data_IF_548425416002
#
_entry.id   IF_548425416002
#
_cell.length_a   1.000
_cell.length_b   1.000
_cell.length_c   1.000
_cell.angle_alpha   90.00
_cell.angle_beta   90.00
_cell.angle_gamma   90.00
#
_symmetry.space_group_name_H-M   'P 1'
#
loop_
_entity.id
_entity.type
_entity.pdbx_description
1 polymer ?
#
# COMPACT_ATOMS: atom_id res chain seq x y z
N UNK A 1 -29.93 14.97 22.06
CA UNK A 1 -29.61 13.24 21.78
C UNK A 1 -28.46 12.66 20.78
N UNK A 2 -27.07 12.13 21.09
CA UNK A 2 -26.51 11.93 20.40
C UNK A 2 -26.84 10.51 19.58
N UNK A 3 -26.46 10.88 18.45
CA UNK A 3 -26.21 10.67 17.00
C UNK A 3 -25.81 9.18 16.89
N UNK A 4 -24.23 9.35 17.55
CA UNK A 4 -23.94 8.16 17.86
C UNK A 4 -24.19 6.84 18.61
N UNK A 5 -25.60 7.08 19.38
CA UNK A 5 -26.02 6.01 20.14
C UNK A 5 -27.61 5.69 19.82
N UNK A 6 -28.18 6.64 17.95
CA UNK A 6 -28.96 6.58 17.47
C UNK A 6 -29.02 4.84 16.93
N UNK A 7 -30.67 4.62 16.92
CA UNK A 7 -31.09 3.53 15.80
C UNK A 7 -30.33 3.44 14.54
N UNK A 8 -30.74 5.22 14.02
CA UNK A 8 -30.23 4.90 12.61
C UNK A 8 -29.02 4.77 12.45
N UNK A 9 -28.02 5.11 13.23
CA UNK A 9 -26.36 4.94 13.42
C UNK A 9 -26.00 3.45 13.13
N UNK A 10 -26.89 2.63 14.33
CA UNK A 10 -26.07 1.38 14.78
C UNK A 10 -26.94 0.37 12.96
N UNK A 11 -28.20 1.22 12.35
CA UNK A 11 -28.47 0.49 11.09
C UNK A 11 -27.72 1.36 10.03
N UNK A 12 -27.15 2.35 10.23
CA UNK A 12 -26.19 2.65 8.88
C UNK A 12 -24.62 2.08 9.12
N UNK A 13 -23.87 2.00 10.78
CA UNK A 13 -23.23 0.97 10.46
C UNK A 13 -22.71 -0.71 10.26
N UNK A 14 -24.16 -1.01 10.39
CA UNK A 14 -24.28 -2.66 9.96
C UNK A 14 -24.83 -2.65 8.21
N UNK A 15 -24.97 -1.99 8.01
CA UNK A 15 -25.50 -1.30 5.90
C UNK A 15 -23.78 -1.21 5.85
N UNK A 16 -23.12 -0.32 5.84
CA UNK A 16 -21.63 -0.39 5.55
C UNK A 16 -20.75 -1.66 6.05
N UNK A 17 -21.00 -2.49 7.23
CA UNK A 17 -20.15 -3.54 7.17
C UNK A 17 -21.14 -4.73 5.95
N UNK A 18 -21.89 -5.07 6.08
CA UNK A 18 -22.37 -5.61 5.08
C UNK A 18 -22.03 -5.35 3.94
N UNK A 19 -22.13 -4.13 3.47
CA UNK A 19 -21.48 -3.97 1.73
C UNK A 19 -20.14 -3.86 1.45
N UNK A 20 -19.21 -4.13 2.39
CA UNK A 20 -18.03 -4.60 2.52
C UNK A 20 -17.43 -5.81 2.54
N UNK A 21 -18.18 -6.98 3.68
CA UNK A 21 -18.30 -8.40 3.39
C UNK A 21 -18.96 -8.35 1.98
N UNK A 22 -19.65 -7.98 1.13
CA UNK A 22 -20.23 -8.48 -0.42
C UNK A 22 -18.83 -8.12 -0.84
N UNK A 23 -17.60 -7.30 -0.72
CA UNK A 23 -16.80 -7.18 -1.51
C UNK A 23 -16.00 -8.73 -2.20
N UNK A 24 -15.67 -8.60 -3.37
CA UNK A 24 -14.59 -10.02 -3.87
C UNK A 24 -13.65 -9.85 -3.10
N UNK A 25 -13.17 -10.94 -2.81
CA UNK A 25 -11.49 -11.42 -2.52
C UNK A 25 -10.98 -11.99 -4.03
N UNK A 26 -9.84 -11.08 -3.99
CA UNK A 26 -9.35 -11.52 -5.23
C UNK A 26 -7.30 -11.37 -5.17
N UNK A 27 -6.87 -12.01 -5.44
CA UNK A 27 -5.32 -12.05 -5.57
C UNK A 27 -4.72 -11.35 -6.29
N UNK A 28 -5.60 -10.42 -7.65
CA UNK A 28 -4.96 -9.42 -8.73
C UNK A 28 -6.12 -8.69 -8.67
N UNK A 29 -6.10 -7.41 -8.79
CA UNK A 29 -7.39 -7.22 -9.55
C UNK A 29 -7.47 -7.05 -11.10
N UNK A 30 -8.45 -6.88 -11.41
CA UNK A 30 -7.96 -6.95 -13.05
C UNK A 30 -7.26 -5.73 -13.80
N UNK A 31 -6.40 -5.54 -14.83
CA UNK A 31 -5.49 -4.55 -14.95
C UNK A 31 -3.72 -5.48 -14.25
N UNK A 32 -4.23 -5.87 -12.98
CA UNK A 32 -3.20 -5.89 -12.27
C UNK A 32 -2.21 -7.39 -12.24
N UNK A 33 -1.24 -7.70 -11.74
CA UNK A 33 -0.68 -9.09 -11.90
C UNK A 33 0.44 -8.49 -10.42
N UNK A 34 -0.02 -9.97 -9.29
CA UNK A 34 0.63 -9.87 -8.53
C UNK A 34 1.99 -10.63 -8.95
N UNK A 35 3.03 -9.90 -8.55
CA UNK A 35 4.60 -10.08 -8.75
C UNK A 35 5.23 -11.01 -7.76
N UNK A 36 4.60 -10.71 -6.32
CA UNK A 36 5.53 -11.72 -5.30
C UNK A 36 5.70 -11.17 -3.97
N UNK A 37 6.19 -11.87 -3.16
CA UNK A 37 6.86 -11.16 -2.02
C UNK A 37 8.01 -11.13 -2.05
N UNK A 38 8.38 -9.77 -1.14
CA UNK A 38 9.93 -9.96 -0.40
C UNK A 38 10.03 -9.80 1.37
N UNK A 39 10.27 -10.86 1.50
CA UNK A 39 10.69 -11.01 2.94
C UNK A 39 11.68 -10.13 3.41
N UNK A 40 11.09 -9.65 4.28
CA UNK A 40 11.85 -8.35 5.13
C UNK A 40 11.73 -8.56 6.45
N UNK A 41 12.61 -9.03 7.20
CA UNK A 41 12.74 -9.53 8.76
C UNK A 41 12.97 -8.02 9.27
N UNK A 42 11.36 -7.70 10.44
CA UNK A 42 12.26 -6.62 11.02
C UNK A 42 11.68 -5.21 9.64
N UNK A 43 10.62 -5.32 9.32
CA UNK A 43 10.36 -4.06 8.55
C UNK A 43 9.69 -3.21 9.54
N UNK A 44 10.15 -1.70 9.13
CA UNK A 44 9.70 -0.57 9.95
C UNK A 44 9.12 0.42 9.08
N UNK A 45 9.77 0.98 7.66
CA UNK A 45 9.33 1.79 6.99
C UNK A 45 9.81 1.27 5.41
N UNK A 46 9.31 1.68 4.37
CA UNK A 46 9.63 1.65 3.24
C UNK A 46 9.36 3.00 2.48
N UNK A 47 9.71 3.61 1.27
CA UNK A 47 9.27 4.37 0.54
C UNK A 47 9.75 4.74 -0.88
N UNK A 48 8.85 4.94 -1.98
CA UNK A 48 9.58 5.06 -3.51
C UNK A 48 10.11 6.20 -3.56
N UNK A 49 11.38 5.84 -4.50
CA UNK A 49 11.89 7.36 -5.54
C UNK A 49 10.51 7.99 -6.47
N UNK A 50 10.85 9.00 -6.28
CA UNK A 50 9.59 10.10 -6.37
C UNK A 50 10.11 9.71 -8.62
N UNK A 51 11.25 9.37 -8.92
CA UNK A 51 11.23 9.63 -10.39
C UNK A 51 11.69 8.19 -11.17
N UNK A 52 11.70 7.33 -9.96
CA UNK A 52 11.84 5.57 -10.52
C UNK A 52 11.20 4.88 -9.82
N UNK A 53 10.97 3.81 -9.97
CA UNK A 53 9.80 2.50 -9.54
C UNK A 53 10.90 1.77 -8.72
N UNK A 54 11.99 2.58 -8.08
CA UNK A 54 12.95 1.94 -6.61
C UNK A 54 12.41 2.13 -5.19
N UNK A 55 12.37 0.55 -4.42
CA UNK A 55 11.76 1.45 -3.13
C UNK A 55 12.58 1.20 -2.14
N UNK A 56 12.99 2.15 -1.36
CA UNK A 56 13.52 2.45 -0.06
C UNK A 56 13.00 1.35 0.74
N UNK A 57 13.75 0.95 1.89
CA UNK A 57 13.19 -0.13 2.48
C UNK A 57 14.40 0.21 3.63
N UNK A 58 13.52 0.58 4.92
CA UNK A 58 14.09 0.54 6.51
C UNK A 58 13.58 -0.67 7.25
N UNK A 59 14.60 -1.16 7.93
CA UNK A 59 14.26 -2.72 9.04
C UNK A 59 15.43 -2.35 9.97
N UNK A 60 14.85 -2.79 10.92
CA UNK A 60 15.61 -2.92 12.67
C UNK A 60 17.23 -3.17 12.20
N UNK A 61 17.91 -4.29 10.91
CA UNK A 61 19.47 -4.45 10.86
C UNK A 61 19.59 -3.36 9.47
N UNK A 62 19.16 -1.86 9.50
CA UNK A 62 19.83 -1.18 8.14
C UNK A 62 18.25 -0.89 7.17
N UNK A 63 19.13 -0.36 6.03
CA UNK A 63 18.47 -0.24 4.59
C UNK A 63 18.64 -1.16 3.57
N UNK A 64 17.82 -1.32 2.66
CA UNK A 64 17.87 -2.19 1.29
C UNK A 64 17.07 -1.19 0.17
N UNK A 65 17.67 -1.32 -1.33
CA UNK A 65 16.61 -0.66 -2.15
C UNK A 65 16.40 -2.11 -2.74
N UNK A 66 15.24 -1.64 -3.65
CA UNK A 66 14.59 -3.15 -4.45
C UNK A 66 14.01 -2.78 -5.51
N UNK A 67 14.46 -2.85 -6.67
CA UNK A 67 13.94 -2.89 -7.90
C UNK A 67 12.52 -3.99 -8.25
N UNK A 68 11.69 -3.04 -7.98
CA UNK A 68 10.27 -4.02 -8.58
C UNK A 68 10.23 -4.45 -10.14
N UNK A 69 11.02 -3.49 -10.83
CA UNK A 69 10.81 -4.01 -11.85
C UNK A 69 11.32 -5.49 -12.40
N UNK A 70 12.53 -5.50 -11.89
CA UNK A 70 13.39 -6.87 -11.67
C UNK A 70 12.84 -7.80 -11.04
N UNK A 71 12.37 -7.45 -10.41
CA UNK A 71 11.90 -7.88 -8.69
C UNK A 71 13.05 -9.00 -8.10
N UNK A 72 14.05 -7.53 -7.66
CA UNK A 72 15.51 -8.01 -7.28
C UNK A 72 15.85 -7.03 -5.94
N UNK A 73 16.45 -7.20 -4.82
CA UNK A 73 17.19 -6.85 -4.06
C UNK A 73 18.55 -6.38 -4.85
N UNK A 74 18.69 -4.94 -5.09
CA UNK A 74 19.73 -4.06 -5.43
C UNK A 74 20.99 -4.07 -4.39
N UNK A 75 20.56 -3.79 -3.36
CA UNK A 75 21.94 -3.25 -2.76
C UNK A 75 21.07 -3.23 -1.00
N UNK A 76 22.13 -3.78 -0.07
CA UNK A 76 21.36 -3.94 1.59
C UNK A 76 23.25 -3.08 2.38
N UNK A 77 22.39 -2.33 2.80
CA UNK A 77 23.33 -1.43 3.80
C UNK A 77 22.90 -1.87 4.96
N UNK A 78 23.36 -2.94 6.20
CA UNK A 78 23.58 -3.15 7.43
C UNK A 78 23.78 -2.19 8.51
N UNK A 79 24.35 -0.99 8.24
CA UNK A 79 24.84 -0.08 9.27
C UNK A 79 23.49 0.49 9.76
N UNK A 80 23.58 0.39 10.75
CA UNK A 80 22.55 1.43 11.71
C UNK A 80 23.13 3.20 11.82
N UNK A 81 24.04 3.62 11.39
CA UNK A 81 24.46 4.87 11.16
C UNK A 81 24.05 5.45 9.76
N UNK A 82 22.72 5.94 9.38
CA UNK A 82 21.79 6.72 8.17
C UNK A 82 21.10 7.55 8.87
N UNK A 83 21.11 8.67 8.07
CA UNK A 83 20.20 9.57 8.01
C UNK A 83 18.53 9.01 7.96
N UNK A 84 18.00 9.20 8.94
CA UNK A 84 16.41 8.98 8.91
C UNK A 84 16.01 9.97 9.99
N UNK A 85 15.23 11.17 9.63
CA UNK A 85 14.01 11.53 10.20
C UNK A 85 12.69 11.28 10.60
N UNK A 86 12.83 10.23 11.99
CA UNK A 86 11.63 9.86 12.14
C UNK A 86 10.58 10.78 12.58
N UNK A 87 10.47 12.03 12.46
CA UNK A 87 9.45 12.93 12.32
C UNK A 87 8.87 13.03 11.15
N UNK A 88 9.84 13.53 10.53
CA UNK A 88 9.04 13.77 8.54
C UNK A 88 8.68 12.46 7.97
N UNK A 89 9.47 11.32 8.57
CA UNK A 89 9.31 9.86 8.01
C UNK A 89 10.37 10.05 6.40
N UNK A 90 11.54 10.68 6.82
CA UNK A 90 12.34 10.71 5.45
C UNK A 90 13.63 10.21 6.05
N UNK A 91 14.17 9.51 5.24
CA UNK A 91 15.45 9.14 4.90
C UNK A 91 16.31 9.41 4.00
N UNK A 92 17.47 9.31 3.71
CA UNK A 92 18.74 10.06 2.53
C UNK A 92 18.38 8.56 1.86
N UNK A 93 18.73 8.49 0.56
CA UNK A 93 19.09 7.22 -0.39
C UNK A 93 20.48 6.81 -0.09
N UNK A 94 20.72 5.67 -1.17
CA UNK A 94 22.32 5.56 -0.82
C UNK A 94 22.46 4.73 -2.10
N UNK A 95 23.86 4.35 -2.56
CA UNK A 95 24.28 3.72 -3.45
C UNK A 95 23.33 4.26 -4.92
N UNK A 96 22.46 3.13 -5.64
CA UNK A 96 21.80 3.75 -7.04
C UNK A 96 20.74 5.28 -6.68
N UNK A 97 20.47 5.23 -5.46
CA UNK A 97 19.41 6.28 -4.60
C UNK A 97 20.33 7.81 -4.15
N UNK A 98 21.88 7.63 -4.05
CA UNK A 98 22.23 8.78 -3.28
C UNK A 98 22.10 10.23 -3.89
N UNK A 99 22.06 11.12 -2.70
CA UNK A 99 21.58 12.35 -2.95
C UNK A 99 20.26 12.72 -2.85
N UNK A 100 19.33 11.32 -2.83
CA UNK A 100 17.66 11.36 -2.74
C UNK A 100 17.18 11.72 -1.75
N UNK A 101 15.86 12.34 -1.45
CA UNK A 101 15.19 12.56 -0.07
C UNK A 101 13.97 11.19 -0.22
N UNK A 102 13.86 10.22 0.53
CA UNK A 102 12.89 9.44 0.41
C UNK A 102 11.92 9.46 1.69
N UNK A 103 10.47 9.72 0.96
CA UNK A 103 9.30 9.80 2.03
C UNK A 103 9.40 8.67 2.50
N UNK A 104 9.06 7.84 3.55
CA UNK A 104 8.45 6.65 4.39
C UNK A 104 7.21 6.94 4.15
N UNK A 105 7.09 5.44 4.71
CA UNK A 105 5.42 4.73 5.28
C UNK A 105 5.49 3.35 5.74
N UNK A 106 5.10 3.50 7.18
CA UNK A 106 5.61 2.04 7.61
C UNK A 106 4.43 2.05 9.20
N UNK A 107 4.61 0.87 9.84
CA UNK A 107 4.17 0.10 10.63
C UNK A 107 3.70 1.29 11.28
N UNK A 108 3.69 2.39 12.25
CA UNK A 108 3.33 3.10 12.67
C UNK A 108 2.82 4.37 12.32
N UNK A 109 2.42 4.09 10.74
CA UNK A 109 1.98 5.40 10.22
C UNK A 109 2.91 5.86 8.99
N UNK A 110 2.51 7.10 8.36
CA UNK A 110 3.95 7.83 7.86
C UNK A 110 3.21 8.49 6.64
N UNK A 111 4.16 9.17 5.77
CA UNK A 111 4.25 9.91 4.83
C UNK A 111 3.13 8.90 4.11
N UNK A 112 1.49 10.26 2.85
CA UNK A 112 1.51 9.54 2.41
C UNK A 112 1.81 9.49 1.22
N UNK A 113 2.51 7.94 0.93
CA UNK A 113 3.03 7.30 -0.44
C UNK A 113 0.91 7.64 -1.18
N UNK A 114 1.31 7.55 -2.85
CA UNK A 114 0.25 7.82 -3.44
C UNK A 114 -1.11 6.72 -3.62
N UNK A 115 -1.93 7.23 -2.69
CA UNK A 115 -2.97 6.72 -2.49
C UNK A 115 -4.22 6.19 -3.49
N UNK A 116 -4.17 6.98 -4.91
CA UNK A 116 -4.60 6.66 -6.10
C UNK A 116 -3.49 7.02 -6.81
N UNK A 117 -3.49 6.50 -8.47
CA UNK A 117 -2.40 6.86 -9.46
C UNK A 117 -3.17 7.77 -10.45
N UNK A 118 -2.26 7.79 -11.33
CA UNK A 118 -2.26 9.20 -12.26
C UNK A 118 -3.70 8.43 -13.58
N UNK A 119 -3.70 7.19 -13.34
CA UNK A 119 -5.15 6.37 -13.77
C UNK A 119 -6.10 6.28 -13.31
N UNK A 120 -6.45 7.01 -12.02
CA UNK A 120 -7.87 6.99 -11.32
C UNK A 120 -7.69 5.89 -10.68
N UNK A 121 -7.48 4.85 -10.47
CA UNK A 121 -7.37 3.60 -9.41
C UNK A 121 -7.30 3.84 -8.04
N UNK A 122 -7.34 3.70 -7.01
CA UNK A 122 -7.18 4.24 -6.02
C UNK A 122 -6.80 2.66 -4.67
N UNK A 123 -6.30 2.72 -3.70
CA UNK A 123 -6.13 2.23 -2.92
C UNK A 123 -6.96 1.83 -1.16
N UNK A 124 -8.04 1.63 -1.18
CA UNK A 124 -9.06 2.30 -0.18
C UNK A 124 -8.59 1.46 1.19
N UNK A 125 -7.90 1.90 2.55
CA UNK A 125 -7.90 1.25 3.14
C UNK A 125 -10.18 1.20 4.24
N UNK A 126 -9.91 -0.27 4.75
CA UNK A 126 -11.21 -0.16 5.61
C UNK A 126 -10.79 -0.84 6.65
N UNK A 127 -11.52 -1.07 7.69
CA UNK A 127 -11.08 -1.77 9.07
C UNK A 127 -12.51 -2.10 9.95
N UNK A 128 -13.28 -2.81 9.17
CA UNK A 128 -14.86 -3.36 9.79
C UNK A 128 -14.74 -4.24 10.62
N UNK A 129 -13.39 -5.26 10.91
CA UNK A 129 -12.89 -6.54 11.89
C UNK A 129 -11.28 -5.84 12.68
N UNK A 130 -11.22 -4.46 12.77
CA UNK A 130 -10.22 -4.20 13.43
C UNK A 130 -9.64 -4.92 14.86
N UNK A 131 -8.57 -5.46 14.69
CA UNK A 131 -7.27 -4.67 14.50
C UNK A 131 -7.15 -5.46 12.85
N UNK A 132 -7.71 -6.55 12.27
CA UNK A 132 -7.56 -7.06 11.17
C UNK A 132 -8.01 -6.10 10.01
N UNK A 133 -7.26 -5.50 9.19
CA UNK A 133 -7.42 -4.42 8.14
C UNK A 133 -7.62 -4.91 6.34
N UNK A 134 -8.80 -4.63 6.18
CA UNK A 134 -8.43 -4.76 4.14
C UNK A 134 -8.00 -3.67 3.59
N UNK A 135 -7.24 -4.44 2.60
CA UNK A 135 -7.19 -3.37 1.61
C UNK A 135 -8.25 -3.25 -0.01
N UNK A 136 -8.96 -2.56 0.05
CA UNK A 136 -9.58 -3.08 -1.15
C UNK A 136 -9.04 -2.04 -2.64
N UNK A 137 -8.58 -2.82 -3.90
CA UNK A 137 -8.58 -2.13 -4.90
C UNK A 137 -9.98 -1.31 -5.40
N UNK A 138 -9.90 -0.39 -5.41
CA UNK A 138 -10.97 0.75 -6.37
C UNK A 138 -10.51 1.43 -7.37
N UNK A 139 -10.84 0.75 -8.98
CA UNK A 139 -10.82 1.03 -10.24
C UNK A 139 -11.29 2.75 -10.26
N UNK A 140 -10.88 3.56 -11.64
CA UNK A 140 -11.70 4.69 -11.94
C UNK A 140 -12.55 5.09 -11.92
N UNK A 141 -13.35 5.79 -10.92
CA UNK A 141 -14.51 6.08 -10.24
C UNK A 141 -15.31 5.00 -9.77
N UNK A 142 -14.74 4.25 -9.32
CA UNK A 142 -15.37 3.51 -8.38
C UNK A 142 -15.18 3.43 -6.88
N UNK A 143 -16.22 3.50 -6.17
CA UNK A 143 -16.12 3.36 -4.66
C UNK A 143 -16.68 2.35 -3.95
N UNK A 144 -15.99 1.68 -2.41
CA UNK A 144 -16.58 0.45 -2.20
C UNK A 144 -17.09 0.81 -1.08
N UNK A 145 -17.35 1.69 -0.40
CA UNK A 145 -18.75 2.14 0.26
C UNK A 145 -19.94 2.71 -0.82
N UNK A 146 -20.06 3.22 -1.64
CA UNK A 146 -20.95 3.82 -2.13
C UNK A 146 -21.64 2.68 -3.02
N UNK A 147 -23.07 2.36 -2.62
CA UNK A 147 -23.98 1.81 -3.60
C UNK A 147 -23.94 1.84 -5.34
N UNK A 148 -23.62 0.94 -5.43
CA UNK A 148 -23.76 0.66 -7.62
C UNK A 148 -22.44 1.37 -8.13
N UNK A 149 -21.78 1.98 -7.11
CA UNK A 149 -20.49 2.08 -7.66
C UNK A 149 -19.15 1.08 -6.62
N UNK A 150 -19.89 -0.56 -6.52
CA UNK A 150 -18.98 -0.68 -5.92
C UNK A 150 -18.67 -2.06 -6.54
N UNK A 151 -19.60 -2.39 -7.75
CA UNK A 151 -19.22 -3.60 -8.77
C UNK A 151 -18.28 -3.68 -8.90
N UNK A 152 -16.82 -3.10 -9.52
CA UNK A 152 -15.72 -3.25 -9.80
C UNK A 152 -14.58 -3.51 -8.50
N UNK A 153 -14.82 -2.85 -7.26
CA UNK A 153 -14.10 -2.98 -6.41
C UNK A 153 -13.61 -4.34 -5.78
N UNK A 154 -12.59 -4.68 -5.48
CA UNK A 154 -11.99 -5.92 -4.96
C UNK A 154 -11.13 -5.89 -3.93
N UNK A 155 -11.03 -6.66 -3.23
CA UNK A 155 -9.97 -6.80 -1.57
C UNK A 155 -9.44 -7.73 -2.37
N UNK A 156 -7.82 -7.32 -2.26
CA UNK A 156 -6.73 -7.74 -2.32
C UNK A 156 -6.43 -7.78 -1.78
N UNK A 157 -6.06 -7.26 -0.02
CA UNK A 157 -5.79 -8.16 1.18
C UNK A 157 -6.40 -8.05 2.05
N UNK A 158 -6.52 -8.53 3.58
CA UNK A 158 -6.81 -8.75 4.79
C UNK A 158 -6.03 -9.33 5.90
N UNK A 159 -5.76 -8.83 6.51
CA UNK A 159 -4.35 -9.04 7.21
C UNK A 159 -4.23 -7.74 8.42
N UNK A 160 -2.67 -8.28 9.46
CA UNK A 160 -2.15 -6.97 10.14
C UNK A 160 -1.32 -6.21 9.31
N UNK A 161 -2.21 -4.50 8.69
CA UNK A 161 -1.56 -4.05 8.03
C UNK A 161 -0.61 -3.03 8.33
N UNK A 162 0.84 -3.04 7.79
CA UNK A 162 1.64 -2.06 7.75
C UNK A 162 1.35 -0.30 7.06
N UNK A 163 1.32 -0.90 6.23
CA UNK A 163 1.47 0.35 4.67
C UNK A 163 0.99 -0.12 3.71
N UNK A 164 0.78 1.02 2.87
CA UNK A 164 0.31 0.48 1.30
C UNK A 164 0.72 1.59 0.57
N UNK A 165 0.81 1.31 -0.90
CA UNK A 165 0.56 2.50 -1.64
C UNK A 165 1.14 2.32 -3.34
N UNK A 166 1.00 3.19 -4.03
CA UNK A 166 1.81 3.06 -5.50
C UNK A 166 2.53 3.82 -5.35
N UNK A 167 3.55 3.24 -6.32
CA UNK A 167 4.48 4.19 -6.94
C UNK A 167 4.49 5.66 -7.87
N UNK A 168 5.11 6.31 -7.64
CA UNK A 168 4.92 7.69 -8.22
C UNK A 168 4.32 7.52 -10.30
N UNK A 169 5.46 6.56 -10.96
CA UNK A 169 4.90 6.12 -11.44
C UNK A 169 3.04 5.85 -12.34
N UNK A 170 2.72 4.97 -10.80
CA UNK A 170 1.30 4.17 -11.27
C UNK A 170 1.37 2.80 -11.84
N UNK A 171 2.67 2.50 -12.10
CA UNK A 171 3.20 1.18 -12.65
C UNK A 171 2.97 -0.14 -11.55
N UNK A 172 2.87 0.33 -10.38
CA UNK A 172 3.04 -0.44 -9.47
C UNK A 172 2.49 0.12 -8.09
N UNK A 173 2.02 -0.88 -6.94
CA UNK A 173 1.69 -0.62 -5.68
C UNK A 173 2.36 -2.39 -5.00
N UNK A 174 2.28 -1.46 -3.44
CA UNK A 174 2.84 -2.54 -2.73
C UNK A 174 1.90 -2.74 -1.57
N UNK A 175 1.71 -3.50 -0.49
CA UNK A 175 0.96 -3.87 0.70
C UNK A 175 2.32 -4.39 1.74
N UNK A 176 2.71 -3.66 2.62
CA UNK A 176 3.55 -3.70 3.47
C UNK A 176 2.56 -4.76 4.87
N UNK A 177 2.91 -6.09 5.15
CA UNK A 177 2.90 -6.30 6.08
C UNK A 177 3.86 -7.39 6.98
N UNK A 178 3.91 -7.63 8.28
CA UNK A 178 4.66 -9.13 8.91
C UNK A 178 5.33 -9.80 8.07
N UNK A 179 5.19 -10.28 7.20
CA UNK A 179 6.07 -11.15 6.19
C UNK A 179 6.64 -10.30 5.16
N UNK A 180 6.47 -9.03 4.83
CA UNK A 180 7.67 -8.22 4.35
C UNK A 180 6.59 -7.19 2.70
N UNK A 181 7.25 -7.19 2.31
CA UNK A 181 6.55 -5.91 0.89
C UNK A 181 5.68 -7.09 -0.31
N UNK A 182 4.62 -7.51 0.00
CA UNK A 182 3.54 -7.79 -1.32
C UNK A 182 3.76 -6.29 -2.68
N UNK A 183 4.15 -6.88 -3.72
CA UNK A 183 4.06 -5.95 -4.87
C UNK A 183 3.13 -6.63 -6.18
N UNK A 184 2.53 -5.70 -6.63
CA UNK A 184 1.81 -5.83 -8.10
C UNK A 184 2.07 -4.88 -9.38
N UNK A 185 2.68 -5.75 -10.29
CA UNK A 185 2.94 -4.79 -11.69
C UNK A 185 1.63 -4.46 -12.63
N UNK A 186 1.20 -3.18 -12.98
CA UNK A 186 0.06 -2.94 -13.91
C UNK A 186 0.32 -3.62 -14.92
N UNK A 187 -0.67 -4.57 -15.97
CA UNK A 187 -0.15 -4.67 -17.05
C UNK A 187 -0.63 -3.76 -18.12
N UNK A 188 0.12 -3.92 -18.93
CA UNK A 188 0.89 -3.38 -19.97
C UNK A 188 -0.73 -3.72 -21.13
N UNK A 189 -1.67 -3.19 -21.02
CA UNK A 189 -2.94 -3.81 -22.11
C UNK A 189 -1.76 -2.88 -23.76
N UNK A 190 -1.33 -3.92 -24.15
CA UNK A 190 -1.60 -3.47 -25.56
C UNK A 190 -2.41 -3.85 -26.20
N UNK A 191 -2.93 -2.71 -26.51
CA UNK A 191 -4.16 -2.07 -27.33
C UNK A 191 -4.10 -2.60 -28.42
N UNK A 192 -3.65 -3.62 -28.96
CA UNK A 192 -4.46 -4.23 -29.90
C UNK A 192 -5.81 -4.13 -31.02
#
# INVERSE_FOLDING_TARGET
MDYFKSEAFEKHRKNIYNKLEQIPYAESPDGWTFKGNFSIGGLEYFGFDESSDLLLVVSSNGRGIIDLAKAEKITRDYTDNFELDETLLICEGFDVLKDKSIKLAGKYGGSILPISNSFGDCLQKVSPLYPCEDVIYQPAFENCLIEGHNKNCVRIYRGFLYCFGFSFSGNYFVIADDSGILFWERNYHLKV
#
